data_IF_892758129790
#
_entry.id   IF_892758129790
#
_cell.length_a   1.000
_cell.length_b   1.000
_cell.length_c   1.000
_cell.angle_alpha   90.00
_cell.angle_beta   90.00
_cell.angle_gamma   90.00
#
_symmetry.space_group_name_H-M   'P 1'
#
loop_
_entity.id
_entity.type
_entity.pdbx_description
1 polymer ?
#
# COMPACT_ATOMS: atom_id res chain seq x y z
N UNK A 1 21.33 5.07 9.10
CA UNK A 1 21.17 6.05 9.07
C UNK A 1 19.39 6.38 8.39
N UNK A 2 19.36 6.26 7.34
CA UNK A 2 17.79 5.59 7.30
C UNK A 2 16.63 5.38 7.65
N UNK A 3 17.09 4.12 8.61
CA UNK A 3 16.31 3.09 9.77
C UNK A 3 16.23 3.99 10.90
N UNK A 4 17.16 4.79 11.63
CA UNK A 4 17.07 6.06 12.34
C UNK A 4 16.02 6.73 12.41
N UNK A 5 16.36 7.49 10.97
CA UNK A 5 14.95 8.23 10.44
C UNK A 5 13.84 8.12 10.55
N UNK A 6 13.27 6.66 9.80
CA UNK A 6 12.04 5.90 9.55
C UNK A 6 11.72 5.98 11.08
N UNK A 7 12.60 5.49 12.33
CA UNK A 7 12.07 5.42 13.89
C UNK A 7 11.84 6.84 14.22
N UNK A 8 12.51 7.89 13.82
CA UNK A 8 11.97 8.97 14.49
C UNK A 8 10.74 9.26 14.35
N UNK A 9 10.35 9.30 12.75
CA UNK A 9 9.99 9.89 12.06
C UNK A 9 8.37 9.25 12.66
N UNK A 10 8.49 7.76 13.01
CA UNK A 10 7.56 7.04 13.29
C UNK A 10 7.17 7.60 14.86
N UNK A 11 8.06 7.50 15.44
CA UNK A 11 7.84 8.25 16.78
C UNK A 11 7.23 9.77 17.23
N UNK A 12 7.32 10.44 16.21
CA UNK A 12 6.98 11.67 15.98
C UNK A 12 5.51 11.51 15.39
N UNK A 13 5.34 10.57 14.85
CA UNK A 13 3.80 10.51 14.26
C UNK A 13 2.79 9.90 15.34
N UNK A 14 3.31 8.95 15.99
CA UNK A 14 2.82 9.07 17.20
C UNK A 14 2.21 9.49 18.17
N UNK A 15 3.27 10.22 18.49
CA UNK A 15 2.90 11.40 19.30
C UNK A 15 1.98 12.33 19.22
N UNK A 16 2.03 12.96 17.37
CA UNK A 16 0.82 13.79 16.62
C UNK A 16 -0.13 13.18 16.67
N UNK A 17 -0.50 11.69 16.44
CA UNK A 17 -1.77 11.34 16.54
C UNK A 17 -2.79 10.79 17.49
N UNK A 18 -2.20 11.37 18.48
CA UNK A 18 -2.74 11.59 19.78
C UNK A 18 -3.58 13.25 20.52
N UNK A 19 -3.26 14.01 19.32
CA UNK A 19 -3.49 15.32 19.59
C UNK A 19 -4.80 15.56 18.41
N UNK A 20 -4.67 14.41 17.50
CA UNK A 20 -5.32 14.28 16.06
C UNK A 20 -7.21 14.02 17.02
N UNK A 21 -8.27 14.35 16.29
CA UNK A 21 -9.46 14.41 16.85
C UNK A 21 -9.92 12.50 15.81
N UNK A 22 -10.32 11.61 17.24
CA UNK A 22 -10.67 10.29 17.29
C UNK A 22 -11.84 10.45 16.85
N UNK A 23 -12.27 9.39 15.66
CA UNK A 23 -13.93 8.85 15.47
C UNK A 23 -14.04 7.40 15.49
N UNK A 24 -15.00 6.83 15.40
CA UNK A 24 -15.58 5.40 15.38
C UNK A 24 -14.99 5.09 14.03
N UNK A 25 -14.46 5.91 13.02
CA UNK A 25 -14.01 5.00 11.66
C UNK A 25 -12.05 5.59 11.85
N UNK A 26 -11.53 6.61 12.61
CA UNK A 26 -10.10 7.10 12.50
C UNK A 26 -9.85 6.87 13.69
N UNK A 27 -9.05 6.04 13.91
CA UNK A 27 -8.12 5.88 15.19
C UNK A 27 -7.13 6.52 15.50
N UNK A 28 -6.65 6.51 16.58
CA UNK A 28 -5.16 7.23 16.74
C UNK A 28 -3.69 6.03 15.64
N UNK A 29 -3.98 4.84 16.00
CA UNK A 29 -3.68 4.02 14.89
C UNK A 29 -3.37 4.67 13.72
N UNK A 30 -5.04 4.83 12.95
CA UNK A 30 -5.02 5.12 11.66
C UNK A 30 -4.06 6.28 11.75
N UNK A 31 -4.39 7.18 12.31
CA UNK A 31 -3.59 9.11 12.28
C UNK A 31 -2.11 8.36 11.96
N UNK A 32 -1.53 7.59 13.01
CA UNK A 32 0.07 7.19 12.95
C UNK A 32 0.10 6.65 11.44
N UNK A 33 -0.38 5.44 11.09
CA UNK A 33 -0.35 5.65 9.28
C UNK A 33 -0.20 6.56 8.39
N UNK A 34 -1.24 7.20 8.45
CA UNK A 34 -1.33 8.43 7.62
C UNK A 34 -0.29 9.24 7.71
N UNK A 35 0.15 9.57 8.89
CA UNK A 35 1.40 10.85 9.47
C UNK A 35 2.44 9.92 8.97
N UNK A 36 2.68 8.88 9.04
CA UNK A 36 3.86 7.98 8.98
C UNK A 36 3.85 8.14 7.34
N UNK A 37 2.96 7.33 6.50
CA UNK A 37 3.22 7.46 5.00
C UNK A 37 3.61 8.97 4.33
N UNK A 38 2.35 10.18 5.02
CA UNK A 38 3.06 11.41 4.56
C UNK A 38 4.34 11.86 4.79
N UNK A 39 5.19 11.35 6.13
CA UNK A 39 6.50 12.14 6.33
C UNK A 39 7.54 11.20 5.68
N UNK A 40 7.35 9.99 4.99
CA UNK A 40 8.10 8.37 4.06
C UNK A 40 7.60 9.69 2.45
N UNK A 41 6.75 9.95 1.93
CA UNK A 41 6.42 10.57 0.79
C UNK A 41 7.29 11.82 1.06
N UNK A 42 6.86 12.77 1.63
CA UNK A 42 7.19 13.91 1.83
C UNK A 42 9.05 13.93 2.13
N UNK A 43 9.63 12.96 2.55
CA UNK A 43 11.23 12.45 2.80
C UNK A 43 11.96 12.02 1.66
N UNK A 44 11.04 11.43 0.37
CA UNK A 44 11.23 10.65 -0.58
C UNK A 44 11.77 12.04 -1.50
N UNK A 45 10.95 12.96 -1.53
CA UNK A 45 11.03 14.41 -1.90
C UNK A 45 12.17 15.31 -1.77
N UNK A 46 12.62 15.42 -0.98
CA UNK A 46 14.04 15.52 -0.86
C UNK A 46 15.33 14.85 -0.46
N UNK A 47 16.52 15.80 -0.30
CA UNK A 47 17.54 15.15 -0.20
C UNK A 47 18.33 13.44 0.83
N UNK A 48 17.02 13.42 1.65
CA UNK A 48 17.26 12.34 2.37
C UNK A 48 17.39 10.62 0.94
N UNK A 49 16.23 11.26 0.21
CA UNK A 49 15.93 10.08 -0.95
C UNK A 49 17.28 9.75 -1.71
N UNK A 50 18.27 10.61 -1.51
CA UNK A 50 19.41 9.99 -2.20
C UNK A 50 20.99 9.18 -1.30
N UNK A 51 20.56 9.16 0.28
CA UNK A 51 21.02 8.41 0.88
C UNK A 51 21.22 7.40 0.14
N UNK A 52 22.19 6.33 0.52
CA UNK A 52 22.53 5.53 -0.23
C UNK A 52 21.67 3.68 1.14
N UNK A 53 20.98 3.60 0.70
CA UNK A 53 19.90 2.46 1.54
C UNK A 53 20.66 1.13 0.74
N UNK A 54 20.71 0.28 1.88
CA UNK A 54 20.99 -0.86 1.53
C UNK A 54 19.85 -1.88 1.12
N UNK A 55 19.89 -2.37 -0.07
CA UNK A 55 18.61 -3.33 -0.60
C UNK A 55 18.11 -4.28 0.47
N UNK A 56 19.69 -4.92 0.61
CA UNK A 56 19.09 -5.92 1.63
C UNK A 56 18.28 -6.09 3.09
N UNK A 57 18.81 -5.17 3.76
CA UNK A 57 18.52 -4.22 5.02
C UNK A 57 16.23 -3.98 4.97
N UNK A 58 16.12 -3.54 3.64
CA UNK A 58 15.04 -3.01 3.16
C UNK A 58 14.27 -4.22 2.75
N UNK A 59 14.78 -5.10 2.02
CA UNK A 59 14.11 -6.59 2.18
C UNK A 59 13.83 -7.23 3.41
N UNK A 60 14.56 -7.65 4.22
CA UNK A 60 14.86 -7.88 5.51
C UNK A 60 13.29 -7.39 6.37
N UNK A 61 13.15 -6.35 6.20
CA UNK A 61 12.27 -5.38 7.07
C UNK A 61 10.88 -5.55 6.17
N UNK A 62 10.58 -5.65 4.51
CA UNK A 62 9.90 -6.18 3.98
C UNK A 62 9.32 -7.71 4.61
N UNK A 63 10.10 -8.44 4.06
CA UNK A 63 9.79 -9.69 5.19
C UNK A 63 9.29 -10.13 6.22
N UNK A 64 10.03 -9.54 7.12
CA UNK A 64 9.46 -9.27 8.59
C UNK A 64 8.18 -8.67 8.99
N UNK A 65 7.93 -7.27 7.97
CA UNK A 65 6.47 -6.99 8.04
C UNK A 65 5.36 -8.02 7.42
N UNK A 66 5.88 -8.81 6.07
CA UNK A 66 5.04 -9.69 5.73
C UNK A 66 4.63 -11.08 6.89
N UNK A 67 5.73 -11.60 7.41
CA UNK A 67 5.19 -12.55 8.18
C UNK A 67 4.63 -11.82 9.55
N UNK A 68 5.00 -10.78 9.89
CA UNK A 68 4.12 -10.16 10.97
C UNK A 68 2.70 -10.26 10.67
N UNK A 69 2.26 -9.57 9.47
CA UNK A 69 0.93 -9.70 9.21
C UNK A 69 0.06 -10.97 9.36
N UNK A 70 0.89 -12.21 8.36
CA UNK A 70 0.40 -13.54 8.36
C UNK A 70 0.07 -13.85 10.02
N UNK A 71 1.25 -13.32 11.10
CA UNK A 71 1.19 -14.03 12.40
C UNK A 71 -0.04 -13.41 13.19
N UNK A 72 -0.42 -12.59 12.82
CA UNK A 72 -1.60 -11.66 12.84
C UNK A 72 -3.20 -12.79 12.26
N UNK A 73 -3.18 -13.48 11.78
CA UNK A 73 -4.18 -14.03 11.19
C UNK A 73 -4.63 -15.15 11.92
N UNK A 74 -5.78 -14.92 12.03
CA UNK A 74 -6.20 -16.58 12.79
C UNK A 74 -6.99 -17.48 12.19
N UNK A 75 -6.60 -18.85 11.85
CA UNK A 75 -7.51 -19.72 11.27
C UNK A 75 -8.61 -20.01 11.71
N UNK A 76 -9.47 -19.50 12.65
CA UNK A 76 -10.91 -19.67 13.34
C UNK A 76 -11.44 -19.15 12.11
N UNK A 77 -12.59 -20.42 12.07
CA UNK A 77 -13.16 -19.81 10.40
C UNK A 77 -13.13 -20.51 9.56
N UNK A 78 -11.82 -21.35 9.19
CA UNK A 78 -10.99 -21.89 8.05
C UNK A 78 -12.19 -22.52 7.02
N UNK A 79 -13.49 -23.23 7.68
CA UNK A 79 -14.65 -23.53 6.68
C UNK A 79 -14.90 -22.22 5.33
N UNK A 80 -15.08 -20.72 6.38
CA UNK A 80 -15.47 -19.91 5.06
C UNK A 80 -14.23 -19.21 4.25
N UNK A 81 -13.25 -20.14 4.72
CA UNK A 81 -11.92 -19.38 4.06
C UNK A 81 -11.98 -19.55 2.29
N UNK A 82 -12.83 -20.34 1.98
CA UNK A 82 -13.21 -20.50 0.62
C UNK A 82 -13.71 -19.91 -0.34
N UNK A 83 -15.13 -19.02 0.62
CA UNK A 83 -15.87 -18.19 0.43
C UNK A 83 -14.88 -16.57 0.04
N UNK A 84 -14.19 -16.53 1.36
CA UNK A 84 -12.67 -15.02 1.30
C UNK A 84 -12.53 -14.99 0.14
N UNK A 85 -11.68 -16.43 -0.30
CA UNK A 85 -10.68 -16.77 -1.52
C UNK A 85 -11.43 -16.41 -3.16
N UNK A 86 -12.61 -16.88 -2.99
CA UNK A 86 -13.55 -16.38 -4.01
C UNK A 86 -14.09 -15.03 -4.41
N UNK A 87 -14.54 -14.52 -3.18
CA UNK A 87 -13.98 -13.22 -3.35
C UNK A 87 -13.35 -12.11 -3.66
N UNK A 88 -12.16 -12.32 -3.05
CA UNK A 88 -10.80 -11.87 -3.57
C UNK A 88 -10.46 -12.20 -4.83
N UNK A 89 -10.76 -13.57 -5.28
CA UNK A 89 -10.67 -13.92 -6.96
C UNK A 89 -11.68 -12.47 -7.51
N UNK A 90 -12.40 -12.81 -7.59
CA UNK A 90 -13.46 -11.83 -8.11
C UNK A 90 -13.30 -10.38 -8.07
N UNK A 91 -12.72 -9.92 -7.32
CA UNK A 91 -12.53 -8.09 -7.00
C UNK A 91 -11.05 -8.21 -8.07
N UNK A 92 -10.22 -9.68 -8.09
CA UNK A 92 -8.92 -9.19 -9.07
C UNK A 92 -9.41 -9.43 -10.52
N UNK A 93 -10.58 -10.45 -10.57
CA UNK A 93 -10.99 -10.20 -12.10
C UNK A 93 -11.60 -9.26 -12.50
N UNK A 94 -12.61 -8.48 -11.93
CA UNK A 94 -13.24 -7.67 -11.56
C UNK A 94 -12.01 -6.01 -12.15
N UNK A 95 -11.25 -5.63 -11.54
CA UNK A 95 -9.69 -5.13 -11.51
C UNK A 95 -9.29 -5.25 -12.80
N UNK A 96 -8.85 -6.70 -13.00
CA UNK A 96 -8.35 -6.92 -14.57
C UNK A 96 -8.71 -6.28 -15.65
N UNK A 97 -10.21 -6.70 -15.62
CA UNK A 97 -10.99 -6.47 -16.96
C UNK A 97 -11.29 -4.80 -16.90
N UNK A 98 -11.36 -3.85 -15.38
CA UNK A 98 -11.27 -2.38 -15.79
C UNK A 98 -9.75 -1.48 -16.15
N UNK A 99 -8.84 -2.48 -15.70
CA UNK A 99 -7.42 -2.41 -16.27
C UNK A 99 -7.33 -2.67 -17.58
N UNK A 100 -7.86 -3.79 -18.23
CA UNK A 100 -7.82 -3.74 -19.75
C UNK A 100 -8.65 -3.05 -20.35
N UNK A 101 -9.72 -2.63 -20.06
CA UNK A 101 -10.64 -1.24 -20.58
C UNK A 101 -10.21 0.32 -20.76
N UNK A 102 -9.44 0.45 -19.59
CA UNK A 102 -8.72 1.59 -19.32
C UNK A 102 -7.58 1.43 -20.26
N UNK A 103 -6.52 0.50 -20.26
CA UNK A 103 -5.61 0.66 -21.04
C UNK A 103 -5.93 0.62 -22.53
N UNK A 104 -7.38 0.37 -22.96
CA UNK A 104 -7.97 0.74 -24.87
C UNK A 104 -8.34 1.49 -24.75
N UNK A 105 -9.06 2.51 -23.59
CA UNK A 105 -9.54 4.11 -24.00
C UNK A 105 -8.10 5.00 -23.59
N UNK A 106 -7.76 5.04 -22.86
CA UNK A 106 -6.33 5.84 -22.86
C UNK A 106 -4.79 5.39 -23.95
N UNK A 107 -4.86 4.38 -24.47
CA UNK A 107 -3.83 3.73 -25.27
C UNK A 107 -2.78 3.45 -24.33
N UNK A 108 -2.80 2.87 -23.15
CA UNK A 108 -1.78 2.73 -22.50
C UNK A 108 -1.16 1.48 -23.10
N UNK A 109 0.61 1.67 -23.06
CA UNK A 109 1.51 0.52 -23.33
C UNK A 109 1.04 -0.57 -22.03
N UNK A 110 1.13 -2.04 -22.35
CA UNK A 110 0.88 -2.95 -21.59
C UNK A 110 1.86 -3.40 -20.22
N UNK A 111 2.82 -2.51 -20.24
CA UNK A 111 3.48 -3.02 -19.59
C UNK A 111 3.53 -1.62 -18.27
N UNK A 112 3.40 -0.41 -18.67
CA UNK A 112 2.46 0.81 -18.17
C UNK A 112 1.42 0.18 -17.65
N UNK A 113 0.48 -0.31 -18.02
CA UNK A 113 -0.97 -0.91 -17.49
C UNK A 113 -0.42 -2.04 -16.33
N UNK A 114 0.66 -2.97 -16.45
CA UNK A 114 0.84 -3.84 -15.33
C UNK A 114 1.61 -3.85 -13.91
N UNK A 115 2.69 -2.52 -14.21
CA UNK A 115 3.03 -1.87 -13.54
C UNK A 115 1.94 -1.07 -12.84
N UNK A 116 1.02 -0.40 -12.88
CA UNK A 116 0.27 0.50 -12.50
C UNK A 116 -1.09 -0.71 -11.69
N UNK A 117 -1.48 -1.73 -12.32
CA UNK A 117 -2.12 -2.66 -11.85
C UNK A 117 -1.41 -3.38 -10.86
N UNK A 118 -0.19 -3.56 -10.57
CA UNK A 118 1.03 -4.01 -9.91
C UNK A 118 0.92 -3.18 -8.54
N UNK A 119 0.88 -1.72 -8.46
CA UNK A 119 1.21 -1.01 -7.86
C UNK A 119 0.19 -0.75 -6.79
N UNK A 120 -1.43 -0.83 -7.33
CA UNK A 120 -2.68 -0.71 -6.55
C UNK A 120 -2.78 -2.41 -6.19
N UNK A 121 -2.71 -3.32 -6.66
CA UNK A 121 -2.60 -4.62 -5.93
C UNK A 121 -1.53 -5.51 -4.95
N UNK A 122 -0.26 -5.25 -5.83
CA UNK A 122 0.67 -5.75 -5.05
C UNK A 122 1.40 -4.42 -4.65
N UNK A 123 1.28 -3.85 -4.32
CA UNK A 123 2.11 -2.50 -3.11
C UNK A 123 2.96 -2.13 -3.92
N UNK A 124 4.10 -1.43 -2.74
CA UNK A 124 5.65 -1.38 -2.95
C UNK A 124 6.39 -2.41 -3.03
N UNK A 125 6.15 -3.64 -2.53
CA UNK A 125 6.71 -5.24 -3.00
C UNK A 125 6.61 -5.62 -3.72
N UNK A 126 5.81 -5.65 -4.92
CA UNK A 126 5.49 -6.12 -6.71
C UNK A 126 5.69 -4.96 -7.55
N UNK A 127 5.54 -3.87 -7.43
CA UNK A 127 5.09 -3.12 -8.34
C UNK A 127 6.82 -2.67 -8.94
N UNK A 128 7.81 -2.59 -7.69
CA UNK A 128 9.00 -2.28 -8.65
C UNK A 128 9.80 -2.79 -8.75
N UNK A 129 9.70 -4.41 -8.68
CA UNK A 129 10.23 -5.43 -8.94
C UNK A 129 10.03 -5.87 -10.35
N UNK A 130 8.79 -5.56 -10.52
CA UNK A 130 8.09 -5.87 -12.31
C UNK A 130 8.43 -4.66 -13.14
N UNK A 131 8.64 -3.21 -12.46
CA UNK A 131 9.15 -2.43 -12.87
C UNK A 131 10.52 -2.41 -13.87
N UNK A 132 11.63 -3.29 -12.84
CA UNK A 132 13.26 -3.07 -12.81
C UNK A 132 13.11 -4.52 -14.16
N UNK A 133 12.47 -5.44 -14.23
CA UNK A 133 12.34 -5.89 -15.76
C UNK A 133 11.92 -5.59 -16.58
N UNK A 134 11.30 -4.68 -16.81
CA UNK A 134 11.38 -3.60 -18.26
C UNK A 134 12.54 -2.89 -18.40
N UNK A 135 12.77 -1.58 -17.14
CA UNK A 135 13.72 -0.77 -17.38
C UNK A 135 14.16 0.32 -16.20
N UNK A 136 15.42 -0.08 -15.21
CA UNK A 136 15.68 1.02 -14.42
C UNK A 136 14.77 2.13 -14.10
N UNK A 137 14.69 2.89 -14.70
CA UNK A 137 13.78 4.48 -14.61
C UNK A 137 12.46 4.66 -14.36
N UNK A 138 11.73 3.30 -14.35
CA UNK A 138 10.63 3.11 -14.27
C UNK A 138 10.17 2.25 -12.66
N UNK A 139 11.45 1.91 -12.02
CA UNK A 139 11.44 1.68 -10.37
C UNK A 139 11.39 2.83 -9.85
N UNK A 140 12.02 4.16 -9.96
CA UNK A 140 11.11 5.11 -8.94
C UNK A 140 9.96 5.38 -9.42
N UNK A 141 9.47 5.15 -10.66
CA UNK A 141 7.77 5.87 -11.32
C UNK A 141 6.71 4.72 -10.39
N UNK A 142 7.21 3.38 -10.02
CA UNK A 142 6.76 2.03 -9.49
C UNK A 142 6.17 2.54 -8.05
N UNK A 143 7.36 2.92 -7.50
CA UNK A 143 7.66 2.92 -6.30
C UNK A 143 6.53 4.48 -5.82
N UNK A 144 6.75 5.29 -6.11
CA UNK A 144 5.82 6.42 -6.26
C UNK A 144 3.91 5.92 -6.14
N UNK A 145 3.65 5.52 -7.45
CA UNK A 145 3.01 5.19 -7.54
C UNK A 145 1.79 4.10 -6.64
N UNK A 146 2.83 2.91 -6.32
CA UNK A 146 2.83 2.22 -5.37
C UNK A 146 2.28 2.78 -3.88
N UNK A 147 2.48 3.82 -3.69
CA UNK A 147 2.46 4.78 -2.37
C UNK A 147 1.05 5.80 -2.25
N UNK A 148 1.17 5.94 -3.82
CA UNK A 148 -0.07 6.88 -3.76
C UNK A 148 -1.46 5.82 -4.12
N UNK A 149 -1.16 4.54 -4.30
CA UNK A 149 -2.40 3.48 -4.33
C UNK A 149 -2.65 2.87 -3.25
N UNK A 150 -1.72 3.43 -2.38
CA UNK A 150 -1.70 3.02 -0.75
C UNK A 150 -2.80 3.87 -0.17
N UNK A 151 -1.84 5.46 -0.45
CA UNK A 151 -2.90 6.11 0.33
C UNK A 151 -3.94 5.99 -0.21
N UNK A 152 -3.77 6.43 -1.47
CA UNK A 152 -5.90 6.41 -2.14
C UNK A 152 -6.74 5.37 -1.84
N UNK A 153 -6.27 4.21 -1.59
CA UNK A 153 -6.66 3.14 -1.69
C UNK A 153 -7.47 2.72 -0.38
N UNK A 154 -6.65 3.40 0.58
CA UNK A 154 -7.34 2.96 1.82
C UNK A 154 -8.32 4.16 2.80
N UNK A 155 -7.94 5.05 2.05
CA UNK A 155 -9.16 6.40 1.97
C UNK A 155 -10.34 5.41 1.57
N UNK A 156 -10.31 5.37 0.08
CA UNK A 156 -11.01 4.83 -0.82
C UNK A 156 -12.17 3.31 0.07
N UNK A 157 -11.06 2.86 0.49
CA UNK A 157 -11.74 1.62 1.25
C UNK A 157 -12.51 1.85 2.76
N UNK A 158 -12.12 3.20 3.38
CA UNK A 158 -12.73 3.25 4.87
C UNK A 158 -14.23 3.92 4.30
N UNK A 159 -14.05 5.00 3.25
CA UNK A 159 -15.53 5.46 2.45
C UNK A 159 -16.51 4.26 1.91
N UNK A 160 -16.07 3.55 1.03
CA UNK A 160 -16.85 1.75 0.96
C UNK A 160 -17.45 1.60 2.33
N UNK A 161 -16.18 1.02 3.17
CA UNK A 161 -17.14 0.69 4.50
C UNK A 161 -18.29 1.10 5.13
N UNK A 162 -17.96 2.86 5.11
CA UNK A 162 -18.99 3.82 5.68
C UNK A 162 -19.95 3.63 5.25
N UNK A 163 -20.13 3.66 3.23
CA UNK A 163 -21.31 3.52 2.88
C UNK A 163 -21.67 1.91 3.43
N UNK A 164 -21.08 1.33 2.82
CA UNK A 164 -21.81 -0.37 3.50
C UNK A 164 -22.10 -0.65 4.64
N UNK A 165 -21.75 0.01 5.72
CA UNK A 165 -22.21 -0.40 6.96
C UNK A 165 -23.22 0.63 7.16
N UNK A 166 -23.78 1.38 6.75
CA UNK A 166 -25.27 2.30 6.41
C UNK A 166 -26.54 1.13 6.24
N UNK A 167 -26.52 0.12 5.16
CA UNK A 167 -26.94 -0.57 4.76
C UNK A 167 -26.99 -2.23 5.83
N UNK A 168 -25.69 -2.15 6.76
CA UNK A 168 -25.80 -3.33 7.39
C UNK A 168 -26.60 -3.06 8.65
N UNK A 169 -28.00 -3.05 8.65
CA UNK A 169 -29.37 -3.36 9.47
C UNK A 169 -29.11 -4.27 10.25
#
# INVERSE_FOLDING_TARGET
MLIAIAFTATDLATILSNYLPVTELISAKTWTILLVTLFGFLGAMTPIAKIRSDSIIASILLYFLVALIASGSSFKGFSEALIYIVCGLMVLVIHAILMVIIAKIFRLNLAMCSIASLANIGGIAGAPILASAYTRSLVSIAVVMALLGFLVGTQGGLIVVKILSGFAL
#
